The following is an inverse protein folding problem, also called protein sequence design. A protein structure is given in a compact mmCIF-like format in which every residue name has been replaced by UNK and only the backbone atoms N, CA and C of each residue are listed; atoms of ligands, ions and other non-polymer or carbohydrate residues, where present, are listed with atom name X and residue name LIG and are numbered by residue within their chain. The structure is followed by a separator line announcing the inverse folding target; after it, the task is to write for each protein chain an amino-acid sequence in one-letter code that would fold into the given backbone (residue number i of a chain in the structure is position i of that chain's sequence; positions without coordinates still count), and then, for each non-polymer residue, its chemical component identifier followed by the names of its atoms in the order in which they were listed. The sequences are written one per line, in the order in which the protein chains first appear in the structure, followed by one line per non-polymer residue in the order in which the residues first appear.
data_IF_645989250434
#
_entry.id   IF_645989250434
#
_cell.length_a   1.000
_cell.length_b   1.000
_cell.length_c   1.000
_cell.angle_alpha   90.00
_cell.angle_beta   90.00
_cell.angle_gamma   90.00
#
_symmetry.space_group_name_H-M   'P 1'
#
loop_
_entity.id
_entity.type
_entity.pdbx_description
1 polymer ?
#
# COMPACT_ATOMS: atom_id res chain seq x y z
N UNK A 1 19.50 -47.09 26.53
CA UNK A 1 19.67 -45.56 25.32
C UNK A 1 18.42 -45.61 25.23
N UNK A 2 17.73 -45.18 26.18
CA UNK A 2 16.07 -43.71 25.63
C UNK A 2 16.74 -42.99 25.19
N UNK A 3 16.49 -42.44 23.86
CA UNK A 3 16.25 -41.03 23.63
C UNK A 3 15.20 -40.87 24.16
N UNK A 4 15.64 -39.69 24.82
CA UNK A 4 13.94 -38.49 24.91
C UNK A 4 14.03 -37.36 23.85
N UNK A 5 13.21 -37.99 22.97
CA UNK A 5 13.24 -36.89 21.71
C UNK A 5 12.37 -36.06 22.38
N UNK A 6 12.31 -34.86 22.78
CA UNK A 6 11.71 -33.35 23.55
C UNK A 6 11.40 -32.74 22.03
N UNK A 7 10.17 -33.07 21.85
CA UNK A 7 9.32 -32.44 20.90
C UNK A 7 8.82 -30.69 21.31
N UNK A 8 10.09 -29.94 20.54
CA UNK A 8 9.78 -28.36 20.61
C UNK A 8 8.66 -27.94 20.02
N UNK A 9 7.78 -27.59 21.50
CA UNK A 9 6.05 -27.36 21.56
C UNK A 9 6.65 -26.27 20.68
N UNK A 10 6.03 -26.01 19.06
CA UNK A 10 5.95 -25.04 18.30
C UNK A 10 4.67 -24.09 19.02
N UNK A 11 5.31 -22.75 19.88
CA UNK A 11 3.95 -22.02 20.33
C UNK A 11 3.46 -21.89 19.03
N UNK A 12 2.08 -21.51 19.19
CA UNK A 12 1.31 -21.06 18.39
C UNK A 12 0.86 -19.87 18.51
N UNK A 13 1.72 -18.97 17.76
CA UNK A 13 1.59 -17.72 17.61
C UNK A 13 0.46 -17.15 17.12
N UNK A 14 -1.04 -17.10 18.23
CA UNK A 14 -1.98 -16.56 17.51
C UNK A 14 -2.29 -15.50 16.93
N UNK A 15 -2.42 -15.01 16.10
CA UNK A 15 -2.67 -13.58 16.14
C UNK A 15 -3.20 -12.40 16.74
N UNK A 16 -2.30 -11.74 17.34
CA UNK A 16 -2.84 -10.35 18.22
C UNK A 16 -3.96 -9.73 17.72
N UNK A 17 -5.00 -10.05 18.05
CA UNK A 17 -6.20 -9.11 17.34
C UNK A 17 -6.60 -7.97 18.09
N UNK A 18 -6.92 -6.89 17.47
CA UNK A 18 -7.15 -5.52 18.16
C UNK A 18 -8.11 -4.97 17.59
N UNK A 19 -9.10 -4.05 17.75
CA UNK A 19 -9.73 -3.32 17.16
C UNK A 19 -9.64 -2.52 16.17
N UNK A 20 -10.24 -2.93 14.85
CA UNK A 20 -10.12 -1.89 13.52
C UNK A 20 -9.67 -0.42 14.29
N UNK A 21 -10.65 0.40 14.87
CA UNK A 21 -10.32 1.68 15.53
C UNK A 21 -9.19 1.73 15.71
N UNK A 22 -8.56 1.13 16.56
CA UNK A 22 -7.39 1.13 17.43
C UNK A 22 -6.33 1.26 15.90
N UNK A 23 -6.34 -0.12 15.80
CA UNK A 23 -5.16 0.00 14.53
C UNK A 23 -5.23 1.08 13.51
N UNK A 24 -6.28 1.78 13.49
CA UNK A 24 -6.60 2.95 12.43
C UNK A 24 -5.80 3.98 12.92
N UNK A 25 -6.53 4.60 14.50
CA UNK A 25 -5.77 5.30 15.37
C UNK A 25 -4.40 4.99 15.30
N UNK A 26 -3.80 4.10 14.91
CA UNK A 26 -1.89 3.67 15.75
C UNK A 26 -1.35 4.12 14.00
N UNK A 27 -2.10 3.75 13.13
CA UNK A 27 -1.92 4.03 11.58
C UNK A 27 -1.90 5.86 11.27
N UNK A 28 -3.01 6.44 11.54
CA UNK A 28 -2.65 7.64 11.32
C UNK A 28 -2.20 8.46 12.98
N UNK A 29 -1.42 7.79 13.75
CA UNK A 29 -0.71 8.61 14.35
C UNK A 29 1.21 8.97 13.90
N UNK A 30 0.68 7.91 12.92
CA UNK A 30 2.42 8.37 12.16
C UNK A 30 3.13 9.46 11.61
N UNK A 31 3.86 10.41 11.49
CA UNK A 31 3.86 11.58 11.62
C UNK A 31 4.37 11.80 9.82
N UNK A 32 3.81 12.45 8.91
CA UNK A 32 4.15 12.84 7.94
C UNK A 32 5.20 14.23 7.26
N UNK A 33 6.18 13.53 7.03
CA UNK A 33 7.39 14.67 6.67
C UNK A 33 7.55 14.93 5.09
N UNK A 34 7.23 16.28 4.78
CA UNK A 34 6.62 16.66 3.58
C UNK A 34 7.98 16.10 2.63
N UNK A 35 9.28 16.75 3.20
CA UNK A 35 10.38 16.77 2.15
C UNK A 35 10.77 14.97 2.02
N UNK A 36 10.51 14.21 2.75
CA UNK A 36 10.84 12.81 2.56
C UNK A 36 9.96 12.22 1.64
N UNK A 37 8.49 12.46 1.77
CA UNK A 37 7.26 12.25 1.24
C UNK A 37 7.75 12.73 -0.36
N UNK A 38 7.91 14.13 -0.68
CA UNK A 38 8.43 14.59 -2.03
C UNK A 38 9.27 13.45 -2.71
N UNK A 39 10.89 13.30 -2.06
CA UNK A 39 11.52 12.57 -1.99
C UNK A 39 11.25 11.20 -2.69
N UNK A 40 10.54 10.63 -2.02
CA UNK A 40 9.83 9.28 -2.21
C UNK A 40 9.14 9.17 -3.76
N UNK A 41 8.43 10.30 -3.84
CA UNK A 41 7.84 9.80 -4.84
C UNK A 41 8.50 10.25 -6.42
N UNK A 42 9.54 11.22 -6.15
CA UNK A 42 10.30 11.35 -7.45
C UNK A 42 11.34 10.06 -7.61
N UNK A 43 11.49 9.48 -6.37
CA UNK A 43 12.02 7.54 -6.78
C UNK A 43 10.99 6.91 -7.48
N UNK A 44 10.02 6.65 -6.28
CA UNK A 44 9.33 6.03 -7.13
C UNK A 44 8.40 5.83 -8.69
N UNK A 45 8.12 7.42 -8.45
CA UNK A 45 8.19 7.72 -10.21
C UNK A 45 9.02 6.89 -11.35
N UNK A 46 10.21 7.22 -11.15
CA UNK A 46 11.62 6.84 -11.52
C UNK A 46 11.10 5.10 -12.15
N UNK A 47 10.23 4.29 -11.26
CA UNK A 47 10.53 2.78 -11.44
C UNK A 47 9.17 2.68 -12.12
N UNK A 48 8.07 3.86 -11.58
CA UNK A 48 6.78 3.73 -12.26
C UNK A 48 6.78 3.79 -13.61
N UNK A 49 7.49 4.67 -14.53
CA UNK A 49 8.00 5.13 -15.67
C UNK A 49 8.54 4.36 -16.40
N UNK A 50 8.59 2.46 -16.04
CA UNK A 50 8.76 1.65 -16.71
C UNK A 50 7.71 0.64 -16.79
N UNK A 51 6.20 1.05 -16.58
CA UNK A 51 5.40 0.09 -16.36
C UNK A 51 4.89 0.10 -17.65
N UNK A 52 4.41 -0.61 -18.58
CA UNK A 52 4.46 -0.61 -20.13
C UNK A 52 3.24 -0.14 -20.47
N UNK A 53 1.85 -0.44 -19.48
CA UNK A 53 1.06 -0.10 -19.84
C UNK A 53 0.61 1.08 -19.51
N UNK A 54 1.35 2.52 -19.13
CA UNK A 54 0.88 3.38 -18.58
C UNK A 54 0.57 4.65 -19.51
N UNK A 55 0.47 4.70 -21.22
CA UNK A 55 -0.49 5.06 -21.85
C UNK A 55 -1.59 4.83 -22.25
N UNK A 56 -1.61 3.54 -22.37
CA UNK A 56 -2.62 2.61 -22.38
C UNK A 56 -3.78 2.85 -21.49
N UNK A 57 -3.22 2.83 -20.14
CA UNK A 57 -4.14 3.04 -18.77
C UNK A 57 -4.80 4.52 -18.85
N UNK A 58 -4.12 5.66 -19.20
CA UNK A 58 -4.33 6.78 -19.63
C UNK A 58 -5.35 7.51 -20.67
N UNK A 59 -5.13 6.36 -21.72
CA UNK A 59 -6.07 6.97 -22.83
C UNK A 59 -6.20 5.69 -23.23
N UNK A 60 -7.86 4.30 -22.65
CA UNK A 60 -7.83 3.21 -23.20
C UNK A 60 -8.48 3.36 -24.38
N UNK A 61 -8.52 1.89 -25.19
CA UNK A 61 -9.69 1.94 -25.93
C UNK A 61 -10.78 1.62 -25.54
N UNK A 62 -11.87 2.06 -26.41
CA UNK A 62 -13.57 2.04 -25.89
C UNK A 62 -13.75 0.57 -25.25
N UNK A 63 -13.13 -0.30 -25.53
CA UNK A 63 -13.13 -1.63 -24.92
C UNK A 63 -12.72 -1.72 -23.97
N UNK A 64 -11.65 -1.25 -22.99
CA UNK A 64 -11.44 -1.24 -21.80
C UNK A 64 -12.77 -0.86 -20.77
N UNK A 65 -12.91 -2.26 -20.01
CA UNK A 65 -13.77 -1.60 -18.65
C UNK A 65 -13.70 -1.13 -17.78
N UNK A 66 -12.48 -0.95 -17.53
CA UNK A 66 -12.06 0.27 -16.44
C UNK A 66 -12.35 1.74 -16.59
N UNK A 67 -12.39 2.37 -15.73
CA UNK A 67 -12.08 3.82 -16.16
C UNK A 67 -10.13 4.24 -16.53
N UNK A 68 -10.35 5.38 -17.03
CA UNK A 68 -8.53 5.91 -17.54
C UNK A 68 -8.54 6.04 -16.30
N UNK A 69 -6.85 5.68 -16.09
CA UNK A 69 -6.06 5.93 -14.70
C UNK A 69 -4.46 7.13 -15.39
N UNK A 70 -4.43 8.08 -15.03
CA UNK A 70 -3.48 8.95 -15.29
C UNK A 70 -2.14 8.71 -13.84
N UNK A 71 -1.46 7.55 -14.10
CA UNK A 71 -0.44 7.26 -12.86
C UNK A 71 0.51 8.34 -12.04
N UNK A 72 0.50 9.09 -13.56
CA UNK A 72 2.22 9.77 -13.67
C UNK A 72 1.46 11.28 -12.94
N UNK A 73 0.55 11.55 -13.66
CA UNK A 73 -0.29 12.68 -13.28
C UNK A 73 -0.99 12.59 -11.51
N UNK A 74 -1.56 11.49 -11.37
CA UNK A 74 -1.52 11.26 -10.07
C UNK A 74 -0.66 11.64 -8.85
N UNK A 75 0.46 10.84 -9.33
CA UNK A 75 1.32 10.75 -8.41
C UNK A 75 2.40 12.78 -8.47
N UNK A 76 2.53 13.10 -9.37
CA UNK A 76 2.41 14.61 -9.37
C UNK A 76 1.65 14.91 -8.62
N UNK A 77 0.51 15.01 -8.28
CA UNK A 77 -0.58 15.54 -7.24
C UNK A 77 -0.62 15.06 -6.04
N UNK A 78 -0.09 14.20 -5.31
CA UNK A 78 0.26 13.17 -4.44
C UNK A 78 1.25 14.16 -4.24
N UNK A 79 2.32 14.11 -4.79
CA UNK A 79 3.70 14.93 -4.25
C UNK A 79 3.49 16.11 -3.50
N UNK A 80 2.83 17.06 -4.42
CA UNK A 80 2.14 18.58 -3.98
C UNK A 80 1.24 18.65 -2.91
N UNK A 81 0.59 17.29 -2.16
CA UNK A 81 -0.53 17.30 -1.11
C UNK A 81 0.32 17.37 -0.09
N UNK A 82 0.12 17.92 1.07
CA UNK A 82 -0.11 18.00 2.58
C UNK A 82 -1.00 17.01 3.04
N UNK A 83 -0.29 16.23 3.60
CA UNK A 83 -1.34 15.14 4.22
C UNK A 83 -1.13 15.15 5.98
N UNK A 84 -2.14 14.71 6.71
CA UNK A 84 -2.21 14.84 8.04
C UNK A 84 -1.17 13.56 8.70
N UNK A 85 -1.39 12.52 8.12
CA UNK A 85 -0.15 11.66 8.46
C UNK A 85 0.83 10.58 7.38
N UNK A 86 1.44 9.90 7.75
CA UNK A 86 2.01 9.57 6.74
C UNK A 86 1.30 7.82 6.03
N UNK A 87 0.32 7.43 7.06
CA UNK A 87 -0.38 6.24 6.60
C UNK A 87 -1.59 6.98 5.30
N UNK A 88 -2.19 8.23 5.71
CA UNK A 88 -2.68 8.91 4.67
C UNK A 88 -2.43 9.48 2.88
N UNK A 89 -0.58 9.62 2.98
CA UNK A 89 0.31 9.96 2.33
C UNK A 89 0.57 7.92 1.39
N UNK A 90 0.41 6.71 1.92
CA UNK A 90 1.19 5.75 1.51
C UNK A 90 -0.10 5.21 1.08
N UNK A 91 -1.75 5.35 1.82
CA UNK A 91 -2.94 5.04 1.28
C UNK A 91 -3.46 6.03 0.36
N UNK A 92 -2.97 7.03 -0.01
CA UNK A 92 -3.19 7.70 -1.08
C UNK A 92 -2.81 7.26 -2.87
N UNK A 93 -1.04 6.48 -2.15
CA UNK A 93 -0.25 6.46 -3.89
C UNK A 93 -0.72 5.24 -3.44
N UNK A 94 -1.39 3.83 -2.60
CA UNK A 94 -1.82 2.61 -2.76
C UNK A 94 -2.61 2.88 -3.89
N UNK A 95 -3.99 3.74 -3.27
CA UNK A 95 -5.27 3.68 -4.09
C UNK A 95 -5.13 4.19 -5.75
N UNK A 96 -4.10 4.69 -5.84
CA UNK A 96 -3.59 6.03 -6.76
C UNK A 96 -3.55 4.20 -7.89
N UNK A 97 -2.50 3.32 -7.28
CA UNK A 97 -2.04 2.48 -8.14
C UNK A 97 -2.93 1.42 -8.35
N UNK A 98 -3.83 0.78 -7.52
CA UNK A 98 -5.30 0.05 -7.75
C UNK A 98 -5.89 0.79 -9.20
N UNK A 99 -5.91 1.76 -8.95
CA UNK A 99 -7.00 2.40 -10.36
C UNK A 99 -5.93 1.81 -11.78
N UNK A 100 -5.14 1.14 -11.93
CA UNK A 100 -4.40 0.57 -13.00
C UNK A 100 -5.10 -1.19 -13.15
N UNK A 101 -5.74 -1.21 -12.06
CA UNK A 101 -6.22 -2.97 -12.21
C UNK A 101 -5.35 -3.90 -12.13
N UNK A 102 -3.81 -3.52 -12.23
CA UNK A 102 -2.81 -4.79 -12.35
C UNK A 102 -2.12 -5.38 -10.89
N UNK A 103 -2.59 -6.33 -10.90
CA UNK A 103 -2.05 -7.05 -9.51
C UNK A 103 -0.92 -7.29 -9.18
N UNK A 104 0.18 -6.81 -10.25
CA UNK A 104 1.68 -6.56 -10.27
C UNK A 104 2.08 -5.47 -9.90
N UNK A 105 1.32 -4.22 -10.05
CA UNK A 105 1.58 -2.99 -9.85
C UNK A 105 1.24 -2.42 -8.21
N UNK A 106 2.65 -2.68 -7.87
CA UNK A 106 2.70 -2.57 -6.28
C UNK A 106 3.63 -1.66 -5.66
N UNK A 107 3.67 -0.80 -4.97
CA UNK A 107 4.83 -0.32 -4.02
C UNK A 107 4.46 -0.81 -2.58
N UNK A 108 5.90 -1.50 -1.69
CA UNK A 108 5.85 -1.75 -0.67
C UNK A 108 5.92 -0.54 0.66
N UNK A 109 5.31 -0.39 1.39
CA UNK A 109 5.24 0.77 2.91
C UNK A 109 5.53 0.36 4.10
N UNK A 110 5.86 1.42 4.72
CA UNK A 110 6.38 1.38 5.90
C UNK A 110 4.70 1.39 6.83
N UNK A 111 4.06 1.50 6.26
CA UNK A 111 2.45 1.67 6.98
C UNK A 111 1.46 0.52 7.04
N UNK A 112 2.32 -0.53 6.32
CA UNK A 112 1.58 -1.85 6.26
C UNK A 112 1.49 -2.88 6.98
N UNK A 113 1.35 -2.13 8.82
CA UNK A 113 1.09 -3.20 10.15
C UNK A 113 0.20 -4.15 10.49
N UNK A 114 -0.83 -3.46 9.82
CA UNK A 114 -1.97 -4.08 9.65
C UNK A 114 -2.78 -5.02 8.66
N UNK A 115 -3.90 -6.34 8.94
CA UNK A 115 -4.67 -6.65 8.47
C UNK A 115 -5.83 -6.37 8.50
N UNK A 116 -6.64 -5.77 8.31
CA UNK A 116 -8.18 -5.39 8.32
C UNK A 116 -9.03 -7.16 7.56
N UNK A 117 -9.79 -7.63 8.27
CA UNK A 117 -10.49 -8.59 8.36
C UNK A 117 -11.67 -8.44 8.37
N UNK A 118 -12.72 -8.65 7.51
CA UNK A 118 -14.42 -8.14 7.26
C UNK A 118 -14.67 -9.52 8.36
N UNK A 119 -15.57 -9.56 9.27
CA UNK A 119 -16.62 -10.29 9.90
C UNK A 119 -17.05 -11.18 8.78
N UNK A 120 -16.93 -12.30 8.41
CA UNK A 120 -17.97 -13.03 7.79
C UNK A 120 -18.94 -13.71 8.28
N UNK A 121 -20.07 -12.95 8.51
CA UNK A 121 -21.89 -13.40 8.92
C UNK A 121 -21.89 -14.72 8.43
#
# INVERSE_FOLDING_TARGET
MRTHFQSSQREQLFPVVVTAQLAKDCLESMPFYPELAASFIDEVTKYIQWQSTLEALKNPPETYTSFPTDILGGLKKIRSTNFSSQWEFDAAINALLHTANDGHLRVDFCSTLFSFIRNKT
#
